data_IF_555486078626
#
_entry.id   IF_555486078626
#
_cell.length_a   1.000
_cell.length_b   1.000
_cell.length_c   1.000
_cell.angle_alpha   90.00
_cell.angle_beta   90.00
_cell.angle_gamma   90.00
#
_symmetry.space_group_name_H-M   'P 1'
#
loop_
_entity.id
_entity.type
_entity.pdbx_description
1 polymer ?
#
# COMPACT_ATOMS: atom_id res chain seq x y z
N UNK A 1 -9.24 -4.79 24.96
CA UNK A 1 -9.03 -4.33 23.87
C UNK A 1 -8.99 -3.38 23.72
N UNK A 2 -8.60 -2.09 24.22
CA UNK A 2 -8.66 -0.57 24.23
C UNK A 2 -9.25 -0.13 23.10
N UNK A 3 -10.20 0.73 23.31
CA UNK A 3 -10.75 1.86 21.88
C UNK A 3 -9.51 2.25 21.47
N UNK A 4 -9.38 2.59 19.82
CA UNK A 4 -8.48 3.63 19.59
C UNK A 4 -8.83 4.95 19.67
N UNK A 5 -8.19 5.37 20.07
CA UNK A 5 -8.69 7.27 20.81
C UNK A 5 -8.87 7.87 19.30
N UNK A 6 -9.71 8.57 18.94
CA UNK A 6 -9.98 9.98 18.26
C UNK A 6 -8.78 10.11 17.07
N UNK A 7 -7.92 10.63 18.21
CA UNK A 7 -6.93 10.99 17.64
C UNK A 7 -5.82 9.39 16.17
N UNK A 8 -6.05 8.56 17.02
CA UNK A 8 -5.46 7.21 16.51
C UNK A 8 -5.85 7.67 14.82
N UNK A 9 -6.97 7.42 14.73
CA UNK A 9 -8.31 7.28 13.46
C UNK A 9 -7.67 8.47 12.43
N UNK A 10 -7.05 9.54 13.11
CA UNK A 10 -6.48 10.38 12.23
C UNK A 10 -4.71 10.50 11.68
N UNK A 11 -4.21 9.37 12.13
CA UNK A 11 -2.83 9.39 11.75
C UNK A 11 -2.86 8.12 10.84
N UNK A 12 -1.72 8.01 10.14
CA UNK A 12 -1.68 6.98 8.92
C UNK A 12 -0.87 5.42 9.78
N UNK A 13 -2.19 4.49 9.61
CA UNK A 13 -1.54 3.36 10.34
C UNK A 13 -0.16 2.19 9.73
N UNK A 14 -0.47 2.78 8.15
CA UNK A 14 0.93 1.70 7.82
C UNK A 14 1.79 2.68 6.29
N UNK A 15 1.75 3.84 7.04
CA UNK A 15 2.56 4.69 6.38
C UNK A 15 4.01 4.37 6.85
N UNK A 16 4.99 4.52 5.35
CA UNK A 16 6.45 4.21 6.13
C UNK A 16 7.06 4.61 4.69
N UNK A 17 8.44 4.92 4.43
CA UNK A 17 9.55 5.23 3.56
C UNK A 17 10.19 4.16 3.74
N UNK A 18 10.81 4.02 2.40
CA UNK A 18 11.58 2.60 2.03
C UNK A 18 13.26 3.07 1.55
N UNK A 19 13.35 3.79 2.21
CA UNK A 19 14.85 3.87 2.14
C UNK A 19 15.63 3.38 2.93
N UNK A 20 17.10 3.19 2.89
CA UNK A 20 17.92 2.48 3.35
C UNK A 20 17.81 0.91 3.19
N UNK A 21 17.06 0.36 2.39
CA UNK A 21 16.65 -1.22 1.96
C UNK A 21 18.24 -1.44 1.02
N UNK A 22 18.85 -2.66 1.60
CA UNK A 22 20.05 -3.09 1.25
C UNK A 22 19.88 -3.39 -1.12
N UNK A 23 20.70 -2.97 -1.46
CA UNK A 23 20.59 -3.14 -2.54
C UNK A 23 21.47 -4.04 -3.55
N UNK A 24 21.57 -5.14 -4.06
CA UNK A 24 22.46 -6.15 -4.49
C UNK A 24 23.35 -5.19 -5.55
N UNK A 25 24.89 -5.46 -5.31
CA UNK A 25 25.61 -4.70 -5.87
C UNK A 25 26.88 -3.57 -5.09
N UNK A 26 25.70 -3.35 -3.89
CA UNK A 26 26.34 -2.43 -3.12
C UNK A 26 25.22 -1.24 -2.76
N UNK A 27 25.29 -0.38 -1.63
CA UNK A 27 24.70 0.71 -1.19
C UNK A 27 23.36 0.28 -0.46
N UNK A 28 22.21 0.98 -0.89
CA UNK A 28 20.67 1.36 -0.54
C UNK A 28 20.05 2.05 -0.52
N UNK A 29 18.93 1.66 -1.22
CA UNK A 29 17.74 2.73 -1.69
C UNK A 29 17.74 3.53 -1.54
N UNK A 30 17.65 4.90 -2.01
CA UNK A 30 17.70 6.59 -1.06
C UNK A 30 16.05 6.89 -0.08
N UNK A 31 16.60 7.06 0.86
CA UNK A 31 15.43 8.07 1.53
C UNK A 31 14.54 9.13 1.41
N UNK A 32 13.53 8.98 1.33
CA UNK A 32 12.42 9.97 1.21
C UNK A 32 12.11 9.91 -0.42
N UNK A 33 12.52 9.06 -1.04
CA UNK A 33 11.94 9.29 -2.79
C UNK A 33 10.38 7.96 -2.59
N UNK A 34 10.74 7.20 -2.45
CA UNK A 34 9.19 6.26 -2.12
C UNK A 34 8.61 6.01 -0.59
N UNK A 35 7.74 6.13 -0.62
CA UNK A 35 6.57 6.17 0.94
C UNK A 35 5.31 5.34 0.42
N UNK A 36 4.78 3.83 0.94
CA UNK A 36 4.00 3.45 1.09
C UNK A 36 3.24 3.62 2.15
N UNK A 37 1.82 3.54 1.58
CA UNK A 37 0.63 3.76 3.24
C UNK A 37 -0.61 3.56 2.75
N UNK A 38 -1.38 3.01 4.11
CA UNK A 38 -3.03 3.05 4.02
C UNK A 38 -3.65 4.52 3.24
N UNK A 39 -4.63 3.90 2.95
CA UNK A 39 -5.67 5.19 2.08
C UNK A 39 -5.45 6.71 3.17
N UNK A 40 -4.82 7.82 2.04
CA UNK A 40 -5.20 9.22 2.69
C UNK A 40 -6.81 9.65 3.20
N UNK A 41 -7.18 10.38 4.47
CA UNK A 41 -8.41 11.06 4.33
C UNK A 41 -8.09 12.58 4.52
N UNK A 42 -9.61 12.92 4.09
CA UNK A 42 -9.43 14.58 4.45
C UNK A 42 -9.42 15.34 5.70
N UNK A 43 -9.37 14.48 6.87
CA UNK A 43 -9.17 14.61 8.14
C UNK A 43 -8.05 14.23 8.85
N UNK A 44 -6.81 13.19 7.95
CA UNK A 44 -5.59 12.86 8.61
C UNK A 44 -4.80 13.97 8.52
N UNK A 45 -3.98 13.32 9.70
CA UNK A 45 -2.40 14.82 10.09
C UNK A 45 -1.26 14.25 9.32
N UNK A 46 -0.74 15.40 8.90
CA UNK A 46 0.41 15.20 8.33
C UNK A 46 1.29 14.31 9.25
N UNK A 47 1.95 13.51 8.38
CA UNK A 47 3.21 12.52 9.13
C UNK A 47 4.37 13.25 9.64
N UNK A 48 4.75 12.71 10.64
CA UNK A 48 6.03 13.26 11.41
C UNK A 48 7.12 12.49 10.68
N UNK A 49 8.00 12.85 10.19
CA UNK A 49 9.35 12.57 9.35
C UNK A 49 9.86 12.07 8.37
N UNK A 50 8.19 12.59 7.52
CA UNK A 50 8.39 11.92 6.04
C UNK A 50 8.21 13.39 4.98
N UNK A 51 8.84 13.12 4.06
CA UNK A 51 8.51 14.77 2.91
C UNK A 51 6.58 15.03 2.76
N UNK A 52 6.40 15.58 3.28
CA UNK A 52 4.64 16.01 3.44
C UNK A 52 4.49 17.49 2.91
N UNK A 53 3.42 17.93 1.92
CA UNK A 53 2.96 16.53 1.17
C UNK A 53 4.00 16.05 0.20
N UNK A 54 3.99 14.81 -0.59
CA UNK A 54 4.76 14.39 -1.39
C UNK A 54 4.54 15.15 -2.87
N UNK A 55 5.36 14.79 -3.68
CA UNK A 55 5.74 15.41 -4.95
C UNK A 55 4.65 14.65 -6.38
N UNK A 56 4.56 13.22 -5.56
CA UNK A 56 3.26 12.98 -6.81
C UNK A 56 2.59 11.27 -5.59
N UNK A 57 1.45 11.65 -6.19
CA UNK A 57 0.79 10.44 -5.26
C UNK A 57 -0.05 9.36 -6.08
N UNK A 58 -0.05 8.35 -6.26
CA UNK A 58 -0.19 7.06 -6.94
C UNK A 58 -1.38 6.54 -6.20
N UNK A 59 -2.73 6.67 -6.44
CA UNK A 59 -3.60 5.59 -6.07
C UNK A 59 -3.97 4.58 -6.66
N UNK A 60 -3.94 3.52 -6.32
CA UNK A 60 -4.29 2.01 -6.72
C UNK A 60 -5.49 1.59 -6.99
N UNK A 61 -6.36 2.74 -5.91
CA UNK A 61 -8.17 2.12 -5.45
C UNK A 61 -8.99 1.90 -6.98
N UNK A 62 -9.55 0.99 -6.95
CA UNK A 62 -10.97 1.03 -7.77
C UNK A 62 -11.54 2.69 -7.36
N UNK A 63 -12.54 2.56 -9.11
CA UNK A 63 -13.13 4.13 -8.90
C UNK A 63 -13.92 3.78 -8.08
N UNK A 64 -14.76 2.73 -8.04
CA UNK A 64 -15.77 2.57 -6.51
C UNK A 64 -15.32 2.27 -5.68
N UNK A 65 -14.18 2.71 -4.86
CA UNK A 65 -13.44 2.81 -4.03
C UNK A 65 -13.56 4.42 -3.23
N UNK A 66 -12.95 5.57 -4.43
CA UNK A 66 -12.60 6.59 -4.08
C UNK A 66 -14.08 7.30 -3.45
N UNK A 67 -15.03 7.19 -3.83
CA UNK A 67 -16.10 7.89 -3.15
C UNK A 67 -16.12 9.48 -2.89
N UNK A 68 -17.10 9.76 -1.65
CA UNK A 68 -16.96 11.22 -1.40
C UNK A 68 -15.56 11.51 -0.55
N UNK A 69 -14.81 10.77 -0.14
CA UNK A 69 -13.74 10.86 0.90
C UNK A 69 -12.12 11.17 0.08
N UNK A 70 -12.33 11.66 -1.10
CA UNK A 70 -11.53 12.06 -1.73
C UNK A 70 -10.44 13.52 -0.98
N UNK A 71 -9.01 13.25 -1.02
CA UNK A 71 -8.45 14.41 0.03
C UNK A 71 -7.89 15.49 -1.30
N UNK A 72 -8.60 16.31 -1.00
CA UNK A 72 -7.96 17.62 -1.58
C UNK A 72 -6.66 17.99 -1.24
N UNK A 73 -5.53 17.58 -2.18
CA UNK A 73 -4.20 17.84 -2.26
C UNK A 73 -3.52 19.31 -2.89
N UNK A 74 -2.62 20.16 -2.23
CA UNK A 74 -2.03 21.31 -2.73
C UNK A 74 -1.88 21.08 -4.72
N UNK A 75 -2.16 21.89 -4.81
CA UNK A 75 -2.18 22.45 -6.34
C UNK A 75 -0.42 21.83 -6.98
N UNK A 76 0.83 22.06 -6.47
CA UNK A 76 1.89 21.67 -6.58
C UNK A 76 1.69 19.70 -6.57
N UNK A 77 1.79 18.98 -5.95
CA UNK A 77 0.94 17.42 -6.01
C UNK A 77 0.70 17.06 -6.99
N UNK A 78 1.21 16.30 -7.69
CA UNK A 78 0.80 14.98 -8.91
C UNK A 78 -0.15 13.89 -8.32
N UNK A 79 -0.99 14.03 -8.37
CA UNK A 79 -1.96 13.14 -8.41
C UNK A 79 -2.67 12.16 -9.50
N UNK A 80 -2.35 10.64 -9.36
CA UNK A 80 -2.23 10.02 -10.75
C UNK A 80 -3.30 8.43 -10.39
N UNK A 81 -4.31 7.87 -10.55
CA UNK A 81 -4.99 7.16 -10.23
C UNK A 81 -5.17 5.75 -11.36
N UNK A 82 -4.35 4.87 -10.56
CA UNK A 82 -3.69 3.55 -11.09
C UNK A 82 -3.98 2.72 -10.62
N UNK A 83 -5.86 1.93 -11.24
CA UNK A 83 -6.20 0.92 -10.76
C UNK A 83 -4.82 -0.14 -11.40
N UNK A 84 -4.89 -1.09 -10.52
CA UNK A 84 -4.30 -2.23 -10.54
C UNK A 84 -5.23 -3.97 -10.43
N UNK A 85 -6.31 -3.52 -9.68
CA UNK A 85 -7.17 -4.62 -9.29
C UNK A 85 -8.66 -4.99 -11.05
N UNK A 86 -8.50 -5.73 -11.34
CA UNK A 86 -9.61 -6.04 -12.28
C UNK A 86 -11.16 -6.14 -11.57
N UNK A 87 -11.35 -5.42 -10.34
CA UNK A 87 -12.58 -5.71 -9.83
C UNK A 87 -13.13 -6.80 -9.08
N UNK A 88 -11.83 -7.94 -8.92
CA UNK A 88 -11.74 -8.52 -7.85
C UNK A 88 -12.21 -8.26 -6.83
N UNK A 89 -13.55 -8.71 -5.86
CA UNK A 89 -13.89 -8.13 -4.40
C UNK A 89 -12.81 -8.80 -3.27
N UNK A 90 -11.78 -8.30 -3.23
CA UNK A 90 -11.06 -8.96 -2.29
C UNK A 90 -11.82 -9.32 -0.70
N UNK A 91 -12.73 -8.31 -0.39
CA UNK A 91 -13.67 -9.14 0.90
C UNK A 91 -14.41 -10.25 1.02
N UNK A 92 -14.10 -11.09 -0.02
CA UNK A 92 -14.80 -12.79 -0.23
C UNK A 92 -14.31 -13.48 0.22
N UNK A 93 -12.29 -13.60 0.28
CA UNK A 93 -11.65 -14.58 0.24
C UNK A 93 -10.79 -14.81 1.20
N UNK A 94 -10.84 -16.31 1.39
CA UNK A 94 -10.05 -17.17 2.14
C UNK A 94 -8.66 -17.38 2.22
N UNK A 95 -7.41 -17.65 3.16
CA UNK A 95 -5.99 -17.55 2.92
C UNK A 95 -5.37 -17.94 1.38
N UNK A 96 -5.82 -19.37 0.89
CA UNK A 96 -5.49 -19.42 -0.43
C UNK A 96 -5.50 -18.22 -1.71
N UNK A 97 -6.89 -17.74 -1.46
CA UNK A 97 -7.41 -16.49 -2.22
C UNK A 97 -6.15 -15.41 -2.40
N UNK A 98 -5.30 -15.23 -1.23
CA UNK A 98 -4.73 -14.05 -1.02
C UNK A 98 -3.50 -14.25 -2.30
N UNK A 99 -2.84 -15.55 -2.12
CA UNK A 99 -1.77 -16.44 -3.41
C UNK A 99 -2.85 -15.81 -4.62
N UNK A 100 -3.78 -16.48 -5.26
CA UNK A 100 -4.26 -16.35 -5.93
C UNK A 100 -4.60 -14.84 -6.48
N UNK A 101 -5.09 -14.07 -5.99
CA UNK A 101 -5.40 -12.80 -6.07
C UNK A 101 -3.90 -12.07 -6.58
N UNK A 102 -3.16 -12.24 -5.89
CA UNK A 102 -1.51 -11.84 -6.35
C UNK A 102 -1.22 -12.60 -7.89
N UNK A 103 -1.49 -13.88 -7.84
CA UNK A 103 -1.20 -14.66 -9.12
C UNK A 103 -2.02 -14.10 -10.11
N UNK A 104 -3.41 -13.61 -9.88
CA UNK A 104 -4.02 -13.41 -11.12
C UNK A 104 -3.57 -11.76 -11.81
N UNK A 105 -3.26 -10.65 -10.36
CA UNK A 105 -2.55 -9.29 -10.54
C UNK A 105 -1.45 -9.22 -11.57
N UNK A 106 -0.99 -10.46 -11.13
CA UNK A 106 0.74 -10.31 -11.84
C UNK A 106 0.88 -11.07 -13.44
N UNK A 107 -0.01 -11.99 -13.59
CA UNK A 107 -0.95 -12.88 -14.90
C UNK A 107 -1.29 -12.07 -15.86
N UNK A 108 -2.12 -11.25 -15.46
CA UNK A 108 -3.59 -10.72 -15.83
C UNK A 108 -2.97 -8.91 -15.90
N UNK A 109 -2.79 -8.79 -14.99
CA UNK A 109 -2.63 -7.43 -14.37
C UNK A 109 -1.39 -6.08 -14.94
N UNK A 110 -0.60 -7.03 -16.19
CA UNK A 110 1.01 -6.73 -15.76
C UNK A 110 1.29 -5.44 -16.58
N UNK A 111 0.06 -4.88 -17.76
CA UNK A 111 0.13 -3.23 -18.06
C UNK A 111 -0.16 -2.18 -16.84
N UNK A 112 -1.31 -2.97 -15.97
CA UNK A 112 -1.44 -1.73 -14.96
C UNK A 112 -0.35 -1.49 -14.13
N UNK A 113 0.45 -2.96 -13.72
CA UNK A 113 1.22 -2.95 -12.68
C UNK A 113 2.36 -1.71 -12.90
N UNK A 114 2.37 -1.91 -14.70
CA UNK A 114 3.28 -1.70 -15.45
C UNK A 114 3.37 0.37 -15.32
N UNK A 115 1.90 0.40 -15.96
CA UNK A 115 1.16 1.95 -15.70
C UNK A 115 1.46 2.69 -14.20
N UNK A 116 1.59 1.43 -13.16
CA UNK A 116 1.52 2.21 -12.16
C UNK A 116 2.99 2.63 -11.82
N UNK A 117 3.52 1.54 -11.91
CA UNK A 117 5.54 1.92 -11.51
C UNK A 117 6.11 2.97 -12.80
N UNK A 118 5.30 3.80 -13.80
CA UNK A 118 5.83 4.56 -14.50
C UNK A 118 5.17 5.99 -13.65
N UNK A 119 4.41 5.68 -12.99
CA UNK A 119 4.46 7.34 -12.69
C UNK A 119 5.33 7.53 -11.36
N UNK A 120 6.11 6.55 -11.07
CA UNK A 120 7.04 7.12 -9.90
C UNK A 120 7.79 8.36 -10.31
N UNK A 121 7.95 8.99 -9.53
CA UNK A 121 8.58 10.29 -9.70
C UNK A 121 10.30 10.35 -9.46
N UNK A 122 11.06 10.69 -10.29
CA UNK A 122 12.51 10.62 -9.88
C UNK A 122 12.84 12.40 -9.22
N UNK A 123 12.06 13.09 -9.45
CA UNK A 123 12.59 14.68 -8.39
C UNK A 123 12.05 14.52 -6.98
N UNK A 124 11.07 13.94 -6.85
CA UNK A 124 10.04 13.82 -5.25
C UNK A 124 9.85 12.57 -4.86
N UNK A 125 9.66 12.64 -3.68
CA UNK A 125 9.00 11.98 -3.03
C UNK A 125 7.06 11.17 -3.62
N UNK A 126 7.26 10.21 -3.58
CA UNK A 126 6.50 9.08 -4.29
C UNK A 126 5.46 8.53 -3.06
N UNK A 127 4.41 8.77 -3.06
CA UNK A 127 3.37 7.99 -2.05
C UNK A 127 2.68 7.13 -2.92
N UNK A 128 2.24 6.05 -2.48
CA UNK A 128 2.00 4.71 -3.52
C UNK A 128 0.91 4.40 -2.39
N UNK A 129 -0.22 4.32 -2.46
CA UNK A 129 -1.64 3.84 -1.48
C UNK A 129 -2.76 2.96 -2.37
N UNK A 130 -2.96 1.96 -1.42
CA UNK A 130 -4.51 1.84 -1.82
C UNK A 130 -5.24 1.73 -0.78
N UNK A 131 -6.41 0.80 -0.54
CA UNK A 131 -7.07 1.54 0.77
C UNK A 131 -6.45 1.04 2.12
N UNK A 132 -5.64 0.01 2.32
CA UNK A 132 -5.46 -0.82 3.37
C UNK A 132 -3.53 -0.87 3.07
N UNK A 133 -2.74 -0.08 1.66
CA UNK A 133 -1.75 -0.12 2.06
C UNK A 133 -0.93 -1.83 2.29
N UNK A 134 -1.68 -2.53 2.20
CA UNK A 134 -1.27 -4.08 2.03
C UNK A 134 -1.47 -4.48 0.93
N UNK A 135 -2.19 -5.43 -0.24
CA UNK A 135 -2.32 -6.21 -0.88
C UNK A 135 -1.52 -5.45 -2.37
N UNK A 136 -2.81 -4.68 -2.93
CA UNK A 136 -2.03 -3.97 -4.10
C UNK A 136 -1.36 -3.15 -4.33
N UNK A 137 -0.35 -2.10 -2.98
CA UNK A 137 0.75 -1.17 -2.69
C UNK A 137 1.37 -2.44 -2.65
N UNK A 138 1.38 -3.38 -1.85
CA UNK A 138 2.67 -4.49 -1.51
C UNK A 138 3.17 -5.18 -2.90
N UNK A 139 2.05 -5.35 -3.84
CA UNK A 139 2.48 -5.65 -5.23
C UNK A 139 3.63 -4.90 -6.03
N UNK A 140 2.73 -3.76 -5.82
CA UNK A 140 4.00 -2.62 -6.34
C UNK A 140 4.90 -2.25 -5.96
N UNK A 141 5.02 -2.17 -4.89
CA UNK A 141 6.24 -2.25 -3.84
C UNK A 141 7.20 -2.61 -3.73
N UNK A 142 6.75 -4.05 -4.04
CA UNK A 142 7.62 -5.63 -3.95
C UNK A 142 8.25 -5.75 -5.14
N UNK A 143 7.49 -5.21 -6.39
CA UNK A 143 8.27 -5.10 -7.83
C UNK A 143 9.06 -4.15 -8.28
N UNK A 144 9.10 -2.75 -7.62
CA UNK A 144 10.07 -1.77 -7.42
C UNK A 144 10.91 -1.98 -6.83
N UNK A 145 10.88 -2.78 -5.12
CA UNK A 145 12.58 -2.53 -5.43
C UNK A 145 12.87 -4.15 -5.72
N UNK A 146 12.40 -5.02 -5.88
CA UNK A 146 12.92 -6.13 -6.79
C UNK A 146 13.85 -5.34 -8.10
N UNK A 147 13.26 -4.46 -8.71
CA UNK A 147 13.75 -3.93 -10.17
C UNK A 147 14.80 -3.01 -9.27
N UNK A 148 14.55 -2.49 -8.87
CA UNK A 148 15.82 -1.86 -7.89
C UNK A 148 16.89 -2.58 -7.32
N UNK A 149 16.87 -3.68 -7.39
CA UNK A 149 17.99 -4.61 -6.96
C UNK A 149 17.92 -4.93 -5.59
N UNK A 150 17.13 -4.52 -4.31
CA UNK A 150 16.67 -4.62 -3.18
C UNK A 150 16.52 -6.73 -2.82
N UNK A 151 17.27 -6.90 -2.02
CA UNK A 151 16.92 -8.55 -1.31
C UNK A 151 15.84 -8.71 -1.35
N UNK A 152 15.42 -9.76 -2.10
CA UNK A 152 14.05 -10.57 -1.91
C UNK A 152 13.93 -10.61 -0.31
N UNK A 153 14.47 -10.84 0.52
CA UNK A 153 14.18 -10.89 2.28
C UNK A 153 13.88 -9.93 2.88
N UNK A 154 14.35 -8.54 1.75
CA UNK A 154 14.11 -7.43 2.91
C UNK A 154 12.79 -6.99 2.00
N UNK A 155 12.25 -7.37 0.79
CA UNK A 155 11.31 -7.18 0.50
C UNK A 155 10.14 -7.73 1.15
N UNK A 156 10.18 -8.92 1.38
CA UNK A 156 9.45 -9.69 2.36
C UNK A 156 9.41 -9.47 3.70
N UNK A 157 10.20 -8.39 4.26
CA UNK A 157 10.28 -8.27 5.52
C UNK A 157 9.38 -6.81 5.55
N UNK A 158 9.67 -6.28 4.38
CA UNK A 158 9.04 -4.61 4.38
C UNK A 158 7.29 -5.06 4.32
N UNK A 159 6.75 -5.88 3.70
CA UNK A 159 5.62 -6.73 3.56
C UNK A 159 4.94 -6.77 5.12
N UNK A 160 5.46 -7.84 5.62
CA UNK A 160 5.20 -8.14 6.90
C UNK A 160 5.31 -7.15 7.72
N UNK A 161 5.60 -5.96 7.71
CA UNK A 161 5.98 -4.70 8.68
C UNK A 161 4.47 -4.00 8.57
N UNK A 162 3.58 -4.81 7.73
CA UNK A 162 2.03 -3.93 7.71
C UNK A 162 1.97 -4.34 8.49
N UNK A 163 1.71 -6.06 9.12
CA UNK A 163 1.13 -6.90 10.15
C UNK A 163 1.38 -5.56 12.07
N UNK A 164 2.12 -5.18 11.46
CA UNK A 164 2.48 -3.75 12.80
C UNK A 164 1.24 -2.69 12.80
N UNK A 165 0.85 -2.38 11.62
CA UNK A 165 0.11 -1.47 11.59
C UNK A 165 -1.17 -2.15 11.44
N UNK A 166 -1.85 -3.25 11.10
CA UNK A 166 -2.99 -3.79 10.33
C UNK A 166 -4.33 -3.71 11.64
N UNK A 167 -4.17 -3.29 13.23
CA UNK A 167 -4.97 -3.04 13.78
C UNK A 167 -5.54 -1.99 13.60
N UNK A 168 -4.47 -1.17 13.53
CA UNK A 168 -4.73 0.95 13.30
C UNK A 168 -5.37 0.76 11.73
N UNK A 169 -5.13 0.23 10.86
CA UNK A 169 -5.95 0.02 9.28
C UNK A 169 -7.01 -0.68 9.44
N UNK A 170 -6.99 -1.61 10.26
CA UNK A 170 -8.82 -1.92 10.40
C UNK A 170 -9.79 -1.05 11.45
N UNK A 171 -9.17 -0.36 12.39
CA UNK A 171 -9.65 0.70 12.91
C UNK A 171 -10.29 2.11 11.77
N UNK A 172 -9.76 2.50 11.66
CA UNK A 172 -9.57 3.75 10.14
C UNK A 172 -10.66 2.61 9.04
N UNK A 173 -10.35 1.94 8.39
CA UNK A 173 -11.52 1.41 7.32
C UNK A 173 -12.83 1.19 8.43
N UNK A 174 -12.39 0.70 9.38
CA UNK A 174 -14.21 0.51 9.85
C UNK A 174 -14.91 1.97 10.17
N UNK A 175 -14.73 2.96 11.34
CA UNK A 175 -14.50 3.87 11.52
C UNK A 175 -14.80 4.94 9.85
N UNK A 176 -14.40 4.58 8.52
CA UNK A 176 -14.84 5.44 7.46
C UNK A 176 -15.92 4.03 6.85
N UNK A 177 -16.96 3.21 7.38
CA UNK A 177 -17.91 2.07 6.41
C UNK A 177 -16.99 1.31 5.44
N UNK A 178 -15.40 1.16 5.43
CA UNK A 178 -15.15 0.36 3.99
C UNK A 178 -15.07 -1.14 4.31
N UNK A 179 -15.13 -1.80 5.60
CA UNK A 179 -15.56 -3.15 5.39
C UNK A 179 -16.64 -3.33 5.63
N UNK A 180 -16.89 -4.70 5.41
CA UNK A 180 -18.25 -5.12 6.00
C UNK A 180 -18.34 -5.14 7.57
N UNK A 181 -19.83 -4.94 8.04
CA UNK A 181 -19.92 -5.31 9.06
C UNK A 181 -19.84 -6.56 9.43
N UNK A 182 -19.52 -7.01 10.69
CA UNK A 182 -18.78 -8.06 11.26
C UNK A 182 -17.24 -8.71 10.92
N UNK A 183 -17.01 -7.91 10.12
CA UNK A 183 -15.07 -8.19 9.76
C UNK A 183 -14.39 -8.17 10.85
N UNK A 184 -13.45 -9.13 11.45
CA UNK A 184 -12.69 -9.16 12.67
C UNK A 184 -11.15 -9.25 12.16
N UNK A 185 -10.68 -8.81 13.40
CA UNK A 185 -9.07 -8.72 13.06
C UNK A 185 -8.34 -9.84 12.74
N UNK A 186 -8.74 -11.15 12.90
CA UNK A 186 -8.55 -12.24 12.73
C UNK A 186 -8.90 -13.09 11.26
N UNK A 187 -9.99 -12.18 10.62
CA UNK A 187 -9.91 -12.00 9.13
C UNK A 187 -9.28 -12.08 8.08
N UNK A 188 -8.67 -13.68 6.90
CA UNK A 188 -7.93 -13.81 6.58
C UNK A 188 -7.52 -13.19 5.60
N UNK A 189 -8.07 -11.90 5.14
CA UNK A 189 -8.14 -11.00 4.02
C UNK A 189 -6.91 -9.89 4.81
N UNK A 190 -7.05 -10.24 6.16
CA UNK A 190 -5.80 -8.97 6.56
C UNK A 190 -4.53 -9.23 7.34
N UNK A 191 -4.45 -10.68 7.22
CA UNK A 191 -2.91 -11.44 6.98
C UNK A 191 -2.25 -11.33 5.72
N UNK A 192 -0.75 -11.53 6.21
CA UNK A 192 -0.03 -11.03 5.30
C UNK A 192 0.85 -12.18 5.15
N UNK A 193 0.31 -13.52 4.49
CA UNK A 193 1.27 -14.58 4.04
C UNK A 193 2.40 -14.45 3.51
N UNK A 194 3.65 -15.19 3.73
CA UNK A 194 5.12 -15.00 2.82
C UNK A 194 4.92 -15.35 1.64
N UNK A 195 4.06 -16.27 1.25
CA UNK A 195 4.13 -17.50 0.05
C UNK A 195 3.39 -16.15 -0.78
N UNK A 196 2.50 -15.47 -0.52
CA UNK A 196 1.80 -14.39 -1.71
C UNK A 196 2.37 -13.26 -1.95
N UNK A 197 3.80 -12.83 -1.26
CA UNK A 197 4.74 -11.67 -1.65
C UNK A 197 6.05 -12.23 -2.50
N UNK A 198 6.41 -13.50 -1.97
CA UNK A 198 7.60 -14.54 -2.52
C UNK A 198 7.41 -14.74 -3.95
N UNK A 199 5.78 -15.07 -4.37
CA UNK A 199 4.90 -14.93 -5.76
C UNK A 199 5.43 -13.91 -6.76
N UNK A 200 5.73 -12.54 -6.28
CA UNK A 200 6.29 -11.39 -6.92
C UNK A 200 7.12 -11.64 -7.96
N UNK A 201 8.45 -11.93 -6.99
CA UNK A 201 9.55 -12.30 -7.21
C UNK A 201 9.71 -13.53 -8.11
N UNK A 202 8.83 -14.73 -8.64
CA UNK A 202 8.91 -15.49 -9.89
C UNK A 202 8.33 -14.91 -10.91
N UNK A 203 7.64 -13.82 -11.06
CA UNK A 203 7.11 -13.33 -12.63
C UNK A 203 8.64 -12.17 -12.97
#
# INVERSE_FOLDING_TARGET
MTLSSASDLRTFANIRDLGGMRVAGGGVTAANVLIRSDAPYPDDEDPVGLPWPPATVVDLRDPTELGRMAVTWPPNVRVVHRPVSSGARVDRLADTALVEIYTAMMRTGGHRLTAALNEFDSEGATLVHCAAGKDRTGVIIAIALLLAGVDEEAVVTDYHRTEDGIAGVFARLRSRKRIPAGTTLDAPILRTPREAIELVGLF
#
